data_IF_482603998040
#
_entry.id   IF_482603998040
#
_cell.length_a   1.000
_cell.length_b   1.000
_cell.length_c   1.000
_cell.angle_alpha   90.00
_cell.angle_beta   90.00
_cell.angle_gamma   90.00
#
_symmetry.space_group_name_H-M   'P 1'
#
loop_
_entity.id
_entity.type
_entity.pdbx_description
1 polymer ?
#
# COMPACT_ATOMS: atom_id res chain seq x y z
N UNK A 1 -4.28 -3.29 6.31
CA UNK A 1 -3.78 -2.62 5.86
C UNK A 1 -2.43 -3.27 5.51
N UNK A 2 -2.64 -3.26 4.30
CA UNK A 2 -1.56 -4.56 3.29
C UNK A 2 0.01 -4.41 4.14
N UNK A 3 1.09 -3.33 3.55
CA UNK A 3 2.41 -3.50 3.63
C UNK A 3 3.01 -4.93 3.23
N UNK A 4 2.48 -5.26 1.71
CA UNK A 4 3.05 -5.85 1.16
C UNK A 4 4.49 -5.23 0.31
N UNK A 5 4.64 -3.95 0.07
CA UNK A 5 5.69 -3.09 -0.67
C UNK A 5 6.65 -3.05 0.24
N UNK A 6 7.63 -3.77 0.76
CA UNK A 6 8.32 -3.68 1.81
C UNK A 6 10.05 -3.96 1.17
N UNK A 7 10.82 -3.82 1.69
CA UNK A 7 12.53 -4.06 2.24
C UNK A 7 12.32 -5.29 2.16
N UNK A 8 13.44 -5.66 1.13
CA UNK A 8 14.52 -6.85 1.98
C UNK A 8 15.61 -6.71 2.71
N UNK A 9 15.29 -6.76 3.67
CA UNK A 9 16.65 -6.00 4.58
C UNK A 9 18.26 -7.26 4.74
N UNK A 10 18.16 -8.26 4.13
CA UNK A 10 19.40 -9.25 3.82
C UNK A 10 19.87 -8.63 2.28
N UNK A 11 19.43 -7.66 1.52
CA UNK A 11 19.74 -7.21 0.35
C UNK A 11 19.91 -5.80 0.30
N UNK A 12 20.38 -5.31 1.18
CA UNK A 12 20.15 -3.93 1.36
C UNK A 12 21.62 -3.62 2.32
N UNK A 13 22.06 -2.21 1.53
CA UNK A 13 23.41 -1.92 3.31
C UNK A 13 22.95 -1.27 4.40
N UNK A 14 23.21 -1.24 5.55
CA UNK A 14 23.28 -0.62 6.50
C UNK A 14 22.67 0.81 6.58
N UNK A 15 23.04 1.57 5.85
CA UNK A 15 22.75 3.10 5.27
C UNK A 15 21.26 2.93 4.70
N UNK A 16 21.22 2.29 3.50
CA UNK A 16 19.36 2.56 3.11
C UNK A 16 18.94 1.57 3.89
N UNK A 17 18.70 0.54 4.73
CA UNK A 17 18.03 0.70 6.24
C UNK A 17 17.44 1.45 6.60
N UNK A 18 18.93 2.24 7.22
CA UNK A 18 18.31 3.64 7.77
C UNK A 18 17.46 4.29 7.07
N UNK A 19 17.78 5.03 5.73
CA UNK A 19 17.03 5.50 5.18
C UNK A 19 15.79 5.58 5.04
N UNK A 20 15.28 4.18 4.39
CA UNK A 20 14.02 3.53 4.45
C UNK A 20 13.57 3.67 5.78
N UNK A 21 13.83 3.25 6.97
CA UNK A 21 13.31 3.78 8.32
C UNK A 21 13.24 4.99 8.62
N UNK A 22 14.16 5.91 7.98
CA UNK A 22 13.52 7.58 8.18
C UNK A 22 12.41 8.18 7.28
N UNK A 23 11.88 7.49 6.59
CA UNK A 23 11.12 7.62 5.57
C UNK A 23 9.74 7.18 6.36
N UNK A 24 9.71 5.70 6.94
CA UNK A 24 8.77 5.23 7.64
C UNK A 24 8.34 5.77 8.84
N UNK A 25 9.48 6.39 9.68
CA UNK A 25 9.37 7.40 10.67
C UNK A 25 8.74 8.43 10.97
N UNK A 26 9.01 9.04 9.79
CA UNK A 26 8.65 10.14 8.99
C UNK A 26 7.38 9.98 9.14
N UNK A 27 6.88 9.14 8.08
CA UNK A 27 5.05 9.02 7.98
C UNK A 27 4.57 8.98 9.09
N UNK A 28 5.42 8.07 10.15
CA UNK A 28 4.87 7.92 11.40
C UNK A 28 4.50 8.98 12.42
N UNK A 29 5.35 9.81 12.50
CA UNK A 29 5.41 11.56 12.79
C UNK A 29 4.24 11.96 12.28
N UNK A 30 4.23 11.87 10.71
CA UNK A 30 3.32 13.03 10.17
C UNK A 30 1.73 12.84 10.57
N UNK A 31 1.70 11.30 10.56
CA UNK A 31 0.47 10.88 11.20
C UNK A 31 0.04 11.27 12.16
N UNK A 32 0.99 10.95 13.49
CA UNK A 32 0.91 11.56 14.81
C UNK A 32 0.75 12.76 14.92
N UNK A 33 1.01 13.82 13.86
CA UNK A 33 1.15 14.67 14.29
C UNK A 33 -0.17 15.98 13.91
N UNK A 34 -0.66 15.11 12.37
CA UNK A 34 -1.53 15.78 11.49
C UNK A 34 -3.33 15.11 11.97
N UNK A 35 -3.19 13.42 12.95
CA UNK A 35 -4.22 13.30 12.81
C UNK A 35 -4.25 12.22 14.22
N UNK A 36 -3.34 12.36 15.21
CA UNK A 36 -3.17 12.13 16.60
C UNK A 36 -2.61 10.72 17.05
N UNK A 37 -2.69 9.80 17.88
CA UNK A 37 -2.48 8.72 18.14
C UNK A 37 -3.29 7.50 17.09
N UNK A 38 -4.51 7.88 16.55
CA UNK A 38 -5.66 7.32 15.90
C UNK A 38 -4.82 7.21 14.41
N UNK A 39 -3.88 8.67 13.94
CA UNK A 39 -3.46 8.30 12.81
C UNK A 39 -2.37 7.48 12.69
N UNK A 40 -1.59 6.94 13.75
CA UNK A 40 -0.54 6.07 13.64
C UNK A 40 -0.66 4.68 13.51
N UNK A 41 -2.10 4.40 13.42
CA UNK A 41 -2.76 3.29 13.08
C UNK A 41 -2.98 2.74 11.97
N UNK A 42 -3.26 3.45 10.79
CA UNK A 42 -2.71 3.63 9.77
C UNK A 42 -1.35 3.46 9.21
N UNK A 43 -0.64 3.77 9.63
CA UNK A 43 0.66 3.72 8.67
C UNK A 43 1.33 2.48 8.56
N UNK A 44 1.66 2.55 7.04
CA UNK A 44 1.42 1.42 5.86
C UNK A 44 3.48 1.14 5.44
N UNK A 45 3.79 0.02 5.02
CA UNK A 45 4.88 0.19 4.26
C UNK A 45 4.95 0.39 2.28
N UNK A 46 3.73 0.47 1.93
CA UNK A 46 3.11 0.41 0.95
C UNK A 46 2.96 2.10 0.80
N UNK A 47 2.68 3.05 1.53
CA UNK A 47 2.36 4.72 1.50
C UNK A 47 4.18 5.29 1.96
N UNK A 48 4.99 4.56 2.72
CA UNK A 48 6.65 4.54 2.67
C UNK A 48 6.77 4.49 1.10
N UNK A 49 6.67 3.63 0.45
CA UNK A 49 7.05 3.19 -0.50
C UNK A 49 7.23 4.33 -1.82
N UNK A 50 5.91 4.52 -1.33
CA UNK A 50 5.10 6.39 -2.33
C UNK A 50 6.24 7.37 -1.97
N UNK A 51 6.09 7.55 -0.87
CA UNK A 51 7.35 8.65 -0.06
C UNK A 51 8.41 8.81 -0.78
N UNK A 52 8.99 7.10 -0.52
CA UNK A 52 10.75 7.27 -1.37
C UNK A 52 10.63 7.65 -2.75
N UNK A 53 9.53 6.78 -3.64
CA UNK A 53 9.20 7.28 -4.52
C UNK A 53 9.44 8.52 -5.00
N UNK A 54 8.43 9.20 -4.59
CA UNK A 54 7.98 10.59 -4.53
C UNK A 54 9.24 11.52 -4.59
N UNK A 55 9.33 11.28 -3.60
CA UNK A 55 11.08 12.00 -3.14
C UNK A 55 12.36 11.81 -3.73
N UNK A 56 12.57 10.36 -4.47
CA UNK A 56 13.63 10.07 -5.08
C UNK A 56 13.08 10.62 -6.77
N UNK A 57 12.27 11.36 -6.90
CA UNK A 57 11.45 11.70 -8.53
C UNK A 57 11.44 13.02 -8.36
N UNK A 58 11.36 13.62 -7.16
CA UNK A 58 11.18 15.02 -7.64
C UNK A 58 12.22 15.91 -6.88
N UNK A 59 13.02 15.34 -5.63
CA UNK A 59 13.62 15.70 -5.06
C UNK A 59 13.07 17.09 -4.18
N UNK A 60 12.38 16.79 -3.26
CA UNK A 60 11.81 18.25 -2.34
C UNK A 60 12.44 18.42 -1.35
N UNK A 61 12.92 19.70 -0.67
CA UNK A 61 13.92 19.75 0.76
C UNK A 61 12.85 19.04 1.37
N UNK A 62 13.81 18.36 2.65
CA UNK A 62 13.33 17.58 3.29
C UNK A 62 14.09 17.26 4.42
N UNK A 63 13.18 17.39 5.74
CA UNK A 63 13.64 17.92 7.34
C UNK A 63 14.04 16.11 7.81
N UNK A 64 15.70 16.13 8.58
CA UNK A 64 15.88 15.24 8.74
C UNK A 64 16.36 15.35 9.80
N UNK A 65 15.83 14.44 10.84
CA UNK A 65 16.02 14.71 12.38
C UNK A 65 16.19 13.16 13.06
N UNK A 66 16.48 13.47 14.16
CA UNK A 66 16.74 11.87 14.73
C UNK A 66 15.90 12.27 16.72
N UNK A 67 15.07 11.30 16.33
CA UNK A 67 14.24 11.54 17.09
C UNK A 67 13.74 10.56 18.25
N UNK A 68 13.28 10.28 19.33
CA UNK A 68 13.00 9.19 20.16
C UNK A 68 11.41 8.55 19.86
N UNK A 69 11.23 7.33 19.27
CA UNK A 69 9.55 6.99 19.15
C UNK A 69 9.07 6.79 20.57
N UNK A 70 7.72 7.23 21.17
CA UNK A 70 7.52 6.74 21.83
C UNK A 70 6.94 5.23 21.90
N UNK A 71 7.01 4.47 20.95
CA UNK A 71 7.16 3.01 20.57
C UNK A 71 8.41 2.15 20.85
N UNK A 72 9.22 2.76 20.69
CA UNK A 72 10.84 2.69 20.74
C UNK A 72 11.21 3.69 21.44
N UNK A 73 11.32 3.63 22.77
CA UNK A 73 11.99 4.91 23.49
C UNK A 73 13.78 4.99 23.66
N UNK A 74 14.02 3.26 23.35
CA UNK A 74 15.43 3.31 23.95
C UNK A 74 16.73 4.02 22.74
N UNK A 75 16.13 3.88 21.58
CA UNK A 75 17.62 4.25 20.91
C UNK A 75 16.45 5.64 19.76
N UNK A 76 17.19 6.85 19.81
CA UNK A 76 16.48 7.54 18.48
C UNK A 76 17.06 7.06 17.18
N UNK A 77 15.90 7.48 16.56
CA UNK A 77 16.02 6.74 14.88
C UNK A 77 15.64 7.88 13.90
N UNK A 78 16.40 7.93 12.83
CA UNK A 78 16.23 8.95 11.73
C UNK A 78 14.73 9.16 11.75
N UNK A 79 13.94 10.45 11.05
CA UNK A 79 12.95 10.79 10.84
C UNK A 79 13.09 11.80 9.82
N UNK A 80 12.82 11.41 8.58
CA UNK A 80 12.94 12.20 7.27
C UNK A 80 11.72 12.53 6.87
N UNK A 81 11.03 14.01 6.70
CA UNK A 81 9.79 14.41 6.34
C UNK A 81 9.98 15.28 5.07
N UNK A 82 8.93 15.27 4.39
CA UNK A 82 8.66 16.33 3.11
C UNK A 82 7.78 16.45 2.57
N UNK A 83 6.96 16.92 2.06
CA UNK A 83 5.89 17.80 1.10
C UNK A 83 4.99 16.05 0.92
N UNK A 84 5.54 14.90 0.48
CA UNK A 84 5.19 13.71 0.49
C UNK A 84 4.85 13.04 1.62
N UNK A 85 5.41 13.35 2.50
CA UNK A 85 4.77 12.58 3.95
C UNK A 85 3.76 13.08 4.42
N UNK A 86 3.51 14.05 4.12
CA UNK A 86 1.90 15.27 4.08
C UNK A 86 1.21 14.29 3.05
N UNK A 87 1.42 13.94 2.31
CA UNK A 87 0.29 13.67 1.19
C UNK A 87 0.14 12.23 1.50
N UNK A 88 1.00 11.50 1.66
CA UNK A 88 0.78 9.82 2.20
C UNK A 88 0.21 10.00 3.28
N UNK A 89 0.39 10.34 4.63
CA UNK A 89 -0.56 10.39 5.52
C UNK A 89 -1.94 10.68 5.03
N UNK A 90 -2.26 11.60 4.33
CA UNK A 90 -3.75 12.00 3.89
C UNK A 90 -3.89 10.69 3.06
N UNK A 91 -3.50 10.27 2.35
CA UNK A 91 -4.08 8.87 1.36
C UNK A 91 -4.33 7.98 2.60
N UNK A 92 -3.50 7.24 3.32
CA UNK A 92 -3.54 6.63 4.37
C UNK A 92 -4.83 6.96 5.35
N UNK A 93 -5.50 7.86 5.86
CA UNK A 93 -6.48 8.33 6.42
C UNK A 93 -8.03 8.21 5.63
N UNK A 94 -7.71 8.52 4.18
CA UNK A 94 -8.90 8.34 2.85
C UNK A 94 -9.06 7.05 3.16
N UNK A 95 -8.04 6.40 2.96
CA UNK A 95 -8.20 4.50 2.41
C UNK A 95 -8.54 3.58 3.63
N UNK A 96 -7.86 4.28 5.28
CA UNK A 96 -8.51 3.91 6.25
C UNK A 96 -9.74 4.26 6.63
N UNK A 97 -10.49 4.97 6.32
CA UNK A 97 -11.66 5.60 6.37
C UNK A 97 -12.86 4.81 5.64
N UNK A 98 -12.15 4.83 4.37
CA UNK A 98 -13.02 3.86 3.60
C UNK A 98 -12.82 2.44 3.79
N UNK A 99 -12.02 1.63 3.92
CA UNK A 99 -11.70 0.46 4.46
C UNK A 99 -12.50 0.33 5.88
N UNK A 100 -12.74 0.86 6.80
CA UNK A 100 -13.62 1.23 7.85
C UNK A 100 -15.40 1.38 7.61
N UNK A 101 -15.44 1.74 6.27
CA UNK A 101 -16.66 2.60 6.02
C UNK A 101 -17.42 0.71 5.33
N UNK A 102 -16.64 0.57 4.68
CA UNK A 102 -16.88 -0.90 4.16
C UNK A 102 -16.98 -2.29 4.78
N UNK A 103 -16.01 -2.12 6.26
CA UNK A 103 -16.54 -2.89 7.24
C UNK A 103 -17.48 -3.03 8.02
N UNK A 104 -18.13 -1.93 7.93
CA UNK A 104 -19.32 -1.15 8.93
C UNK A 104 -20.67 -1.25 7.80
N UNK A 105 -20.06 -1.48 6.64
CA UNK A 105 -21.76 -1.40 5.58
C UNK A 105 -22.12 -3.37 5.71
N UNK A 106 -20.93 -3.98 5.49
CA UNK A 106 -20.78 -5.51 5.30
C UNK A 106 -21.43 -6.54 7.18
N UNK A 107 -20.33 -5.87 7.73
CA UNK A 107 -20.72 -6.73 8.91
C UNK A 107 -21.19 -5.92 9.95
N UNK A 108 -21.47 -4.55 9.78
CA UNK A 108 -21.99 -3.85 11.24
C UNK A 108 -20.60 -3.79 12.79
N UNK A 109 -19.59 -4.19 12.26
CA UNK A 109 -18.53 -4.26 13.54
C UNK A 109 -18.50 -2.68 14.10
N UNK A 110 -18.37 -3.55 15.74
CA UNK A 110 -18.65 -2.24 17.12
C UNK A 110 -17.12 -1.06 16.58
N UNK A 111 -15.92 -2.33 15.88
CA UNK A 111 -14.66 -1.61 15.80
C UNK A 111 -15.09 -0.66 14.84
N UNK A 112 -15.46 -1.16 13.47
CA UNK A 112 -15.37 -0.54 12.35
C UNK A 112 -16.06 1.15 12.59
N UNK A 113 -17.22 1.05 13.23
CA UNK A 113 -17.99 2.12 13.90
C UNK A 113 -16.96 3.00 14.63
N UNK A 114 -16.37 2.48 15.82
CA UNK A 114 -15.24 3.40 16.40
C UNK A 114 -14.06 3.82 15.42
N UNK A 115 -13.82 2.96 14.54
CA UNK A 115 -12.52 3.46 13.29
C UNK A 115 -13.28 5.02 12.58
N UNK A 116 -14.30 5.02 12.55
CA UNK A 116 -15.57 5.70 11.54
C UNK A 116 -15.28 7.03 12.25
N UNK A 117 -15.54 7.21 13.41
CA UNK A 117 -15.85 7.91 14.56
C UNK A 117 -14.86 8.52 14.86
N UNK A 118 -13.47 7.63 14.77
CA UNK A 118 -12.31 8.21 15.04
C UNK A 118 -10.78 9.48 13.90
N UNK A 119 -11.53 8.71 12.77
CA UNK A 119 -11.11 9.01 11.06
C UNK A 119 -11.90 10.05 10.58
N UNK A 120 -13.24 10.21 11.20
CA UNK A 120 -14.04 11.30 10.07
C UNK A 120 -13.44 12.66 10.10
N UNK A 121 -13.35 13.52 11.56
CA UNK A 121 -12.60 14.60 11.20
C UNK A 121 -11.42 14.98 10.24
N UNK A 122 -10.49 13.83 10.09
CA UNK A 122 -9.37 13.68 9.43
C UNK A 122 -9.51 13.06 8.38
N UNK A 123 -10.46 12.48 8.03
CA UNK A 123 -10.93 12.44 6.86
C UNK A 123 -11.45 13.68 5.80
N UNK A 124 -12.48 14.29 6.40
CA UNK A 124 -12.94 15.52 5.94
C UNK A 124 -11.94 16.43 5.46
N UNK A 125 -10.81 16.47 6.37
CA UNK A 125 -9.45 17.42 5.97
C UNK A 125 -8.80 17.10 4.71
N UNK A 126 -8.76 15.82 4.44
CA UNK A 126 -7.95 15.16 3.41
C UNK A 126 -8.63 15.43 2.45
N UNK A 127 -9.74 14.33 2.28
CA UNK A 127 -10.74 14.82 1.00
C UNK A 127 -10.73 16.10 0.56
N UNK A 128 -10.67 17.36 1.38
CA UNK A 128 -11.19 18.59 1.07
C UNK A 128 -9.41 19.33 0.13
N UNK A 129 -8.65 18.69 0.51
CA UNK A 129 -7.61 18.76 -0.10
C UNK A 129 -7.00 17.78 -1.48
N UNK A 130 -7.80 16.36 -1.86
CA UNK A 130 -7.23 15.80 -2.54
C UNK A 130 -8.69 14.94 -3.40
N UNK A 131 -9.22 16.18 -3.51
CA UNK A 131 -10.99 15.75 -4.45
C UNK A 131 -10.52 14.62 -5.50
N UNK A 132 -9.84 14.97 -6.18
CA UNK A 132 -9.57 14.09 -7.59
C UNK A 132 -9.42 12.72 -7.15
N UNK A 133 -8.31 12.36 -6.03
CA UNK A 133 -8.08 11.03 -5.94
C UNK A 133 -8.94 10.56 -4.85
N UNK A 134 -9.78 11.23 -3.81
CA UNK A 134 -10.93 10.43 -3.15
C UNK A 134 -11.65 10.29 -4.33
N UNK A 135 -12.09 10.99 -5.36
CA UNK A 135 -13.61 11.04 -6.04
C UNK A 135 -13.38 9.28 -6.71
N UNK A 136 -11.95 8.99 -7.37
CA UNK A 136 -11.79 7.62 -8.00
C UNK A 136 -11.34 6.61 -6.89
N UNK A 137 -10.96 6.67 -5.81
CA UNK A 137 -10.81 5.58 -4.72
C UNK A 137 -12.41 5.67 -4.39
N UNK A 138 -13.35 6.66 -4.36
CA UNK A 138 -15.11 6.07 -4.14
C UNK A 138 -15.63 5.13 -5.02
N UNK A 139 -15.03 5.71 -6.26
CA UNK A 139 -15.86 5.27 -7.62
C UNK A 139 -14.92 3.61 -7.66
N UNK A 140 -13.42 3.15 -7.74
CA UNK A 140 -13.30 2.01 -7.61
C UNK A 140 -13.87 1.01 -6.49
N UNK A 141 -13.92 1.38 -5.35
CA UNK A 141 -14.39 0.61 -4.05
C UNK A 141 -15.70 0.42 -4.74
N UNK A 142 -16.49 1.59 -4.36
CA UNK A 142 -17.96 0.94 -5.30
C UNK A 142 -17.45 -0.13 -6.21
N UNK A 143 -17.04 -0.15 -7.38
CA UNK A 143 -16.82 -1.00 -8.60
C UNK A 143 -16.93 -2.40 -7.82
N UNK A 144 -15.51 -2.33 -6.97
CA UNK A 144 -14.91 -3.60 -6.19
C UNK A 144 -16.13 -4.10 -5.54
N UNK A 145 -16.88 -3.16 -4.23
CA UNK A 145 -18.02 -4.10 -3.92
C UNK A 145 -19.61 -4.96 -5.07
N UNK A 146 -19.34 -4.09 -5.71
CA UNK A 146 -20.26 -4.84 -7.09
C UNK A 146 -19.87 -6.35 -7.27
N UNK A 147 -18.77 -6.20 -7.92
CA UNK A 147 -17.88 -7.59 -8.37
C UNK A 147 -17.61 -8.60 -7.16
N UNK A 148 -17.45 -7.94 -6.13
CA UNK A 148 -17.73 -9.18 -4.39
C UNK A 148 -19.21 -9.49 -4.35
N UNK A 149 -20.04 -8.67 -4.63
CA UNK A 149 -21.62 -9.07 -4.53
C UNK A 149 -22.21 -9.61 -5.48
N UNK A 150 -21.76 -9.57 -6.60
CA UNK A 150 -22.00 -10.64 -7.89
C UNK A 150 -20.81 -11.85 -7.74
N UNK A 151 -20.33 -12.28 -6.75
CA UNK A 151 -19.23 -13.18 -6.55
C UNK A 151 -18.56 -13.48 -7.82
N UNK A 152 -17.89 -12.46 -8.50
CA UNK A 152 -17.16 -12.80 -9.84
C UNK A 152 -16.37 -13.00 -9.40
N UNK A 153 -15.39 -14.33 -10.38
CA UNK A 153 -14.08 -14.77 -10.00
C UNK A 153 -13.29 -14.88 -10.91
N UNK A 154 -13.71 -13.34 -11.95
CA UNK A 154 -12.38 -12.89 -12.36
C UNK A 154 -11.67 -12.31 -11.63
N UNK A 155 -10.68 -12.76 -11.69
CA UNK A 155 -9.11 -11.72 -10.53
C UNK A 155 -8.37 -10.69 -10.99
N UNK A 156 -8.49 -10.42 -12.33
CA UNK A 156 -7.79 -9.48 -13.47
C UNK A 156 -8.96 -8.30 -12.98
N UNK A 157 -10.46 -8.41 -13.45
CA UNK A 157 -11.30 -7.39 -12.95
C UNK A 157 -11.10 -7.02 -11.50
N UNK A 158 -11.30 -7.85 -10.61
CA UNK A 158 -10.96 -7.42 -9.18
C UNK A 158 -9.97 -6.68 -8.83
N UNK A 159 -8.96 -6.78 -9.24
CA UNK A 159 -7.65 -6.38 -9.04
C UNK A 159 -7.15 -4.92 -9.73
N UNK A 160 -7.97 -5.16 -10.92
CA UNK A 160 -7.67 -3.80 -11.29
C UNK A 160 -8.66 -3.05 -10.88
N UNK A 161 -9.64 -2.86 -10.02
CA UNK A 161 -10.35 -1.82 -9.35
C UNK A 161 -9.20 -1.02 -8.13
N UNK A 162 -8.82 -2.07 -7.40
CA UNK A 162 -7.33 -1.46 -6.58
C UNK A 162 -6.10 -0.92 -7.19
N UNK A 163 -5.90 -1.38 -8.47
CA UNK A 163 -4.80 -0.90 -9.33
C UNK A 163 -5.17 0.67 -9.80
N UNK A 164 -6.48 0.82 -10.05
CA UNK A 164 -6.97 1.95 -10.47
C UNK A 164 -6.72 3.59 -9.43
N UNK A 165 -6.83 2.70 -8.04
CA UNK A 165 -7.08 3.47 -6.79
C UNK A 165 -5.73 3.93 -6.45
N UNK A 166 -4.78 2.96 -6.83
CA UNK A 166 -3.52 3.37 -6.32
C UNK A 166 -2.64 3.88 -7.77
N UNK A 167 -3.15 3.37 -9.12
CA UNK A 167 -2.46 4.60 -10.32
C UNK A 167 -2.98 6.13 -9.72
N UNK A 168 -3.92 6.38 -9.14
CA UNK A 168 -4.49 7.45 -9.06
C UNK A 168 -3.67 8.58 -7.81
N UNK A 169 -3.60 7.39 -6.31
CA UNK A 169 -2.89 7.93 -5.38
C UNK A 169 -1.19 8.07 -6.36
N UNK A 170 -0.99 7.68 -7.11
CA UNK A 170 0.73 7.50 -7.21
C UNK A 170 0.57 8.78 -7.84
N UNK A 171 0.06 9.49 -8.44
CA UNK A 171 0.09 10.86 -9.65
C UNK A 171 -0.36 11.95 -8.35
N UNK A 172 0.89 12.21 -7.96
CA UNK A 172 0.70 13.73 -7.05
C UNK A 172 -0.03 14.58 -8.02
N UNK A 173 0.93 15.26 -8.43
CA UNK A 173 0.79 16.00 -9.88
C UNK A 173 0.44 15.73 -11.36
N UNK A 174 -0.32 16.19 -12.00
CA UNK A 174 -0.38 16.07 -13.29
C UNK A 174 1.15 16.75 -14.38
N UNK A 175 1.77 15.89 -14.61
CA UNK A 175 3.22 16.16 -15.01
C UNK A 175 3.78 15.42 -15.91
N UNK A 176 5.16 15.61 -16.55
CA UNK A 176 5.81 14.45 -17.50
C UNK A 176 5.82 13.03 -17.15
N UNK A 177 5.80 12.96 -15.72
CA UNK A 177 5.69 11.40 -15.47
C UNK A 177 4.58 11.09 -14.82
N UNK A 178 3.21 11.65 -15.09
CA UNK A 178 1.76 11.03 -14.89
C UNK A 178 1.64 9.84 -15.36
N UNK A 179 2.15 9.31 -16.53
CA UNK A 179 1.94 7.81 -17.29
C UNK A 179 2.63 6.89 -16.53
N UNK A 180 3.87 7.21 -16.45
CA UNK A 180 4.58 6.35 -15.73
C UNK A 180 4.66 5.85 -14.07
N UNK A 181 4.14 7.08 -13.45
CA UNK A 181 3.61 7.04 -12.37
C UNK A 181 2.26 6.41 -11.89
N UNK A 182 1.61 6.42 -12.81
CA UNK A 182 0.36 6.13 -12.81
C UNK A 182 0.52 4.26 -13.44
N UNK A 183 1.17 4.29 -13.98
CA UNK A 183 1.56 2.76 -14.32
C UNK A 183 1.83 2.11 -13.02
N UNK A 184 2.88 2.54 -12.41
CA UNK A 184 3.40 2.04 -11.52
C UNK A 184 2.33 2.19 -10.24
N UNK A 185 2.01 2.71 -9.79
CA UNK A 185 0.77 2.59 -8.89
C UNK A 185 -0.17 1.62 -9.64
N UNK A 186 -0.99 0.84 -10.90
CA UNK A 186 -1.51 0.54 -10.93
C UNK A 186 -1.31 -0.90 -11.07
N UNK A 187 -0.14 -1.04 -11.52
CA UNK A 187 1.00 -2.46 -11.50
C UNK A 187 1.16 -2.84 -9.81
N UNK A 188 1.39 -1.68 -9.10
CA UNK A 188 1.46 -1.63 -7.44
C UNK A 188 0.56 -2.40 -6.83
N UNK A 189 -0.89 -1.59 -7.05
CA UNK A 189 -1.59 -1.76 -7.04
C UNK A 189 -2.46 -3.24 -7.11
N UNK A 190 -2.70 -3.94 -8.29
CA UNK A 190 -2.89 -5.12 -8.81
C UNK A 190 -2.10 -6.29 -7.98
N UNK A 191 -0.88 -6.06 -7.94
CA UNK A 191 0.09 -7.17 -6.76
C UNK A 191 -0.67 -7.09 -5.35
N UNK A 192 -0.75 -6.25 -5.10
CA UNK A 192 -1.10 -5.96 -3.43
C UNK A 192 -2.53 -6.48 -3.38
N UNK A 193 -3.64 -6.07 -4.40
CA UNK A 193 -4.56 -6.94 -4.60
C UNK A 193 -4.58 -8.55 -4.01
N UNK A 194 -3.75 -9.11 -5.56
CA UNK A 194 -3.68 -10.56 -5.67
C UNK A 194 -3.11 -11.18 -4.58
N UNK A 195 -1.98 -10.51 -4.34
CA UNK A 195 -1.20 -11.19 -2.57
C UNK A 195 -2.27 -11.26 -1.45
N UNK A 196 -3.22 -10.42 -1.39
CA UNK A 196 -3.77 -10.05 -0.42
C UNK A 196 -5.04 -11.53 -0.49
N UNK A 197 -5.45 -11.15 -1.34
CA UNK A 197 -6.58 -12.37 -2.44
C UNK A 197 -5.79 -13.96 -1.81
N UNK A 198 -4.45 -14.14 -2.34
CA UNK A 198 -3.86 -15.48 -2.53
C UNK A 198 -3.47 -15.48 -0.58
N UNK A 199 -2.92 -14.63 -0.09
CA UNK A 199 -2.82 -15.02 1.54
C UNK A 199 -4.38 -15.14 2.68
N UNK A 200 -5.21 -14.75 2.13
CA UNK A 200 -6.79 -14.85 3.27
C UNK A 200 -7.66 -16.09 2.60
N UNK A 201 -7.16 -16.19 0.89
CA UNK A 201 -8.28 -17.50 0.07
C UNK A 201 -9.30 -18.14 1.19
N UNK A 202 -8.12 -19.01 2.25
CA UNK A 202 -8.57 -20.10 2.77
C UNK A 202 -9.88 -19.49 4.40
N UNK A 203 -9.31 -18.34 4.76
CA UNK A 203 -10.18 -17.38 5.97
C UNK A 203 -11.22 -17.07 5.83
N UNK A 204 -11.15 -16.94 4.65
CA UNK A 204 -12.33 -16.09 3.05
C UNK A 204 -13.37 -16.76 3.75
N UNK A 205 -12.91 -17.99 2.64
CA UNK A 205 -13.84 -19.59 2.41
C UNK A 205 -14.23 -19.76 3.77
N UNK A 206 -13.15 -19.90 4.69
CA UNK A 206 -14.01 -20.05 5.99
C UNK A 206 -15.14 -19.17 6.95
N UNK A 207 -15.29 -18.29 6.58
CA UNK A 207 -15.69 -17.23 6.93
C UNK A 207 -16.85 -16.79 6.00
N UNK A 208 -17.00 -17.68 5.03
CA UNK A 208 -18.04 -16.89 4.15
C UNK A 208 -18.05 -15.95 3.48
N UNK A 209 -16.67 -15.04 3.01
CA UNK A 209 -16.37 -13.93 2.40
C UNK A 209 -16.09 -14.39 1.12
N UNK A 210 -16.44 -12.71 0.27
CA UNK A 210 -15.37 -12.96 -1.51
C UNK A 210 -14.57 -13.18 -1.18
N UNK A 211 -13.53 -14.04 -2.34
CA UNK A 211 -12.55 -14.28 -2.33
C UNK A 211 -12.15 -14.78 -3.81
N UNK A 212 -12.00 -13.92 -4.89
CA UNK A 212 -11.93 -14.72 -6.40
C UNK A 212 -10.75 -15.66 -6.48
N UNK A 213 -10.16 -16.28 -6.12
CA UNK A 213 -9.44 -17.67 -6.40
C UNK A 213 -10.67 -19.26 -5.14
N UNK A 214 -11.39 -18.99 -4.87
CA UNK A 214 -12.51 -19.52 -4.08
C UNK A 214 -12.48 -20.83 -4.73
N UNK A 215 -12.72 -20.77 -6.24
CA UNK A 215 -12.79 -21.86 -7.15
C UNK A 215 -11.81 -22.59 -7.80
N UNK A 216 -10.83 -22.04 -7.38
CA UNK A 216 -9.18 -22.79 -7.97
C UNK A 216 -8.33 -23.05 -6.93
N UNK A 217 -8.71 -22.36 -5.64
CA UNK A 217 -7.23 -22.48 -4.55
C UNK A 217 -6.88 -24.11 -4.10
N UNK A 218 -7.76 -25.16 -4.41
CA UNK A 218 -6.90 -26.72 -4.52
C UNK A 218 -6.35 -27.18 -5.37
N UNK A 219 -6.84 -26.68 -6.84
CA UNK A 219 -6.72 -26.65 -8.14
C UNK A 219 -4.68 -27.15 -8.06
N UNK A 220 -4.45 -28.38 -8.31
CA UNK A 220 -3.13 -28.41 -8.91
C UNK A 220 -2.44 -27.65 -9.84
N UNK A 221 -1.18 -26.76 -9.00
CA UNK A 221 -0.28 -25.54 -9.27
C UNK A 221 -1.01 -24.19 -9.16
N UNK A 222 -2.14 -24.15 -8.08
CA UNK A 222 -2.84 -23.01 -8.04
C UNK A 222 -1.39 -22.23 -7.72
N UNK A 223 -0.74 -22.65 -6.68
CA UNK A 223 0.59 -21.55 -6.06
C UNK A 223 1.11 -21.07 -7.23
N UNK A 224 1.70 -22.13 -8.08
CA UNK A 224 2.55 -21.67 -9.54
C UNK A 224 2.10 -20.29 -10.44
N UNK A 225 0.65 -20.57 -10.71
CA UNK A 225 -0.55 -19.87 -11.11
C UNK A 225 -0.37 -18.34 -10.59
N UNK A 226 -0.54 -18.07 -9.27
CA UNK A 226 -0.67 -17.07 -8.74
C UNK A 226 1.05 -16.59 -8.79
N UNK A 227 2.01 -17.01 -8.33
CA UNK A 227 2.97 -16.57 -8.77
C UNK A 227 3.40 -16.17 -10.02
N UNK A 228 3.05 -16.71 -11.34
CA UNK A 228 3.17 -15.99 -12.27
C UNK A 228 2.44 -14.89 -12.19
N UNK A 229 1.04 -15.36 -12.00
CA UNK A 229 0.35 -13.80 -12.31
C UNK A 229 1.16 -12.40 -11.51
N UNK A 230 1.32 -12.68 -10.31
CA UNK A 230 2.44 -11.80 -9.59
C UNK A 230 3.82 -11.08 -10.47
N UNK A 231 4.44 -12.31 -11.01
CA UNK A 231 5.44 -11.93 -11.48
C UNK A 231 4.99 -11.11 -13.01
N UNK A 232 4.43 -11.08 -13.31
CA UNK A 232 3.90 -10.53 -15.03
C UNK A 232 3.08 -9.28 -14.19
N UNK A 233 2.68 -9.30 -13.30
CA UNK A 233 2.26 -7.92 -13.10
C UNK A 233 3.45 -6.78 -11.90
N UNK A 234 4.44 -7.20 -11.25
CA UNK A 234 5.65 -7.09 -11.03
C UNK A 234 6.61 -6.28 -12.06
N UNK A 235 6.53 -7.13 -12.84
CA UNK A 235 7.48 -7.05 -14.05
C UNK A 235 7.00 -5.69 -14.82
N UNK A 236 5.98 -5.47 -15.00
CA UNK A 236 5.30 -4.11 -15.53
C UNK A 236 5.12 -2.95 -14.73
N UNK A 237 5.02 -2.87 -13.41
CA UNK A 237 5.30 -2.04 -13.01
C UNK A 237 7.32 -1.88 -12.60
N UNK A 238 7.96 -3.03 -12.75
CA UNK A 238 9.39 -2.64 -12.70
C UNK A 238 10.03 -1.94 -14.25
N UNK A 239 9.19 -2.28 -14.77
CA UNK A 239 9.40 -1.44 -16.35
C UNK A 239 8.79 -0.47 -16.72
N UNK A 240 8.11 0.06 -15.65
CA UNK A 240 7.93 1.53 -16.12
C UNK A 240 8.65 2.50 -15.16
N UNK A 241 9.01 1.74 -13.74
CA UNK A 241 9.70 2.31 -12.39
C UNK A 241 11.60 2.72 -13.33
N UNK A 242 11.83 1.72 -14.41
CA UNK A 242 12.88 2.08 -14.91
C UNK A 242 13.07 2.74 -15.97
N UNK A 243 12.51 3.36 -16.25
CA UNK A 243 12.16 4.94 -17.23
C UNK A 243 12.21 5.96 -16.76
N UNK A 244 11.80 5.98 -15.10
CA UNK A 244 11.62 7.30 -14.43
C UNK A 244 13.18 7.65 -14.15
N UNK A 245 14.26 9.32 -14.25
CA UNK A 245 15.29 9.52 -13.79
C UNK A 245 15.36 9.54 -12.54
N UNK A 246 15.54 8.11 -11.93
CA UNK A 246 16.33 8.27 -10.43
C UNK A 246 17.41 8.52 -10.21
N UNK A 247 17.72 9.21 -8.70
CA UNK A 247 19.38 9.23 -8.69
C UNK A 247 19.55 8.92 -7.43
N UNK A 248 19.09 9.18 -6.48
CA UNK A 248 18.54 8.95 -5.16
C UNK A 248 17.63 7.74 -4.77
N UNK A 249 17.95 7.49 -3.49
CA UNK A 249 17.23 5.95 -3.08
C UNK A 249 16.74 5.05 -4.24
N UNK A 250 17.20 4.79 -5.36
CA UNK A 250 17.41 3.67 -6.34
C UNK A 250 17.57 2.32 -6.03
N UNK A 251 18.57 1.90 -5.42
CA UNK A 251 18.80 0.86 -4.61
C UNK A 251 17.65 0.58 -3.50
N UNK A 252 17.38 1.29 -3.09
CA UNK A 252 15.85 0.68 -1.74
C UNK A 252 14.96 0.56 -2.51
N UNK A 253 14.70 1.50 -3.94
CA UNK A 253 13.31 1.23 -4.14
C UNK A 253 13.04 0.15 -5.51
N UNK A 254 14.61 -0.31 -5.90
CA UNK A 254 14.79 -1.56 -6.67
C UNK A 254 14.75 -2.97 -5.46
N UNK A 255 15.02 -2.49 -4.28
CA UNK A 255 15.46 -3.95 -3.63
C UNK A 255 13.84 -4.11 -3.19
N UNK A 256 13.11 -3.18 -2.92
CA UNK A 256 11.23 -3.34 -2.73
C UNK A 256 10.50 -3.86 -4.19
N UNK A 257 10.96 -3.31 -5.40
CA UNK A 257 10.51 -4.19 -6.32
C UNK A 257 11.21 -5.73 -6.84
N UNK A 258 12.42 -6.10 -6.89
CA UNK A 258 12.49 -7.03 -6.75
C UNK A 258 12.83 -8.24 -5.87
N UNK A 259 13.07 -8.13 -4.59
CA UNK A 259 12.95 -8.49 -3.96
C UNK A 259 11.92 -8.63 -2.90
N UNK A 260 11.99 -7.65 -1.89
CA UNK A 260 11.02 -7.34 -0.99
C UNK A 260 9.91 -7.32 -0.95
N UNK A 261 9.00 -7.44 -2.23
CA UNK A 261 7.09 -7.79 -2.42
C UNK A 261 7.21 -8.81 -2.36
N UNK A 262 8.26 -10.10 -2.47
CA UNK A 262 8.32 -12.12 -2.25
C UNK A 262 8.33 -11.80 -0.91
N UNK A 263 8.50 -11.00 -0.41
CA UNK A 263 9.68 -11.62 1.38
C UNK A 263 7.97 -12.76 1.74
N UNK A 264 6.84 -12.13 1.58
CA UNK A 264 5.41 -12.53 2.12
C UNK A 264 4.72 -13.72 1.56
N UNK A 265 5.18 -13.62 0.61
CA UNK A 265 4.87 -14.92 -1.11
C UNK A 265 5.95 -16.20 -0.55
N UNK A 266 7.05 -16.02 -0.36
CA UNK A 266 7.92 -16.84 0.30
C UNK A 266 7.57 -17.47 1.85
N UNK A 267 7.39 -17.07 3.00
CA UNK A 267 7.17 -17.31 4.51
C UNK A 267 5.90 -18.08 3.77
N UNK A 268 5.29 -17.84 3.51
CA UNK A 268 3.49 -18.66 3.31
C UNK A 268 4.38 -19.77 2.83
N UNK A 269 4.76 -19.87 1.19
CA UNK A 269 5.74 -20.98 0.77
C UNK A 269 6.57 -22.36 1.58
N UNK A 270 7.07 -21.48 2.68
CA UNK A 270 8.33 -21.82 3.61
C UNK A 270 7.18 -22.48 4.91
N UNK A 271 5.84 -22.33 5.13
CA UNK A 271 5.15 -22.71 5.87
C UNK A 271 4.29 -24.48 5.45
N UNK A 272 3.63 -23.46 3.96
CA UNK A 272 3.29 -25.01 3.47
C UNK A 272 4.15 -26.19 3.51
N UNK A 273 5.31 -25.98 3.31
CA UNK A 273 5.97 -27.05 3.37
C UNK A 273 6.64 -27.56 4.51
N UNK A 274 6.45 -27.30 5.72
CA UNK A 274 6.71 -27.73 6.97
C UNK A 274 5.51 -28.74 7.33
#
# INVERSE_FOLDING_TARGET
MYGYVNINKMELKLKEIYEFQGFYCGLCETLGERYGVSGRFSLSYDMTFLIVLLTSLYEPDSVIVSKRCPVHPIRKKPVITNKFSEYAADMNIILAYEHFADDYKDEKKLKAAAGLLAYKNAYKRAVARYERQTKVIKEELDNLSRIEEAEDDDIEKAAATFGRIMAEIFVYEKDNWEEDLRRIGFFIGKFIYIMDAYEDVEEDIKKGNYNPFKKIYKDKGFKENVKYMLEMTISECAAAFERLPLIKDVDILRNILYDGVWTKFDRRSENESL
#
